data_IF_278906501047
#
_entry.id   IF_278906501047
#
_cell.length_a   1.000
_cell.length_b   1.000
_cell.length_c   1.000
_cell.angle_alpha   90.00
_cell.angle_beta   90.00
_cell.angle_gamma   90.00
#
_symmetry.space_group_name_H-M   'P 1'
#
loop_
_entity.id
_entity.type
_entity.pdbx_description
1 polymer ?
#
# COMPACT_ATOMS: atom_id res chain seq x y z
N UNK A 1 14.00 30.27 52.66
CA UNK A 1 13.46 29.45 52.20
C UNK A 1 13.05 29.84 50.82
N UNK A 2 14.26 29.27 49.67
CA UNK A 2 14.13 29.88 48.10
C UNK A 2 13.11 28.40 48.01
N UNK A 3 11.96 28.23 47.08
CA UNK A 3 11.21 27.52 46.09
C UNK A 3 12.63 27.41 45.07
N UNK A 4 13.10 26.17 44.60
CA UNK A 4 13.80 25.41 43.49
C UNK A 4 12.14 25.39 42.69
N UNK A 5 11.95 26.10 41.39
CA UNK A 5 11.31 26.30 40.15
C UNK A 5 11.68 24.77 39.65
N UNK A 6 10.45 24.31 39.00
CA UNK A 6 10.27 22.99 38.78
C UNK A 6 10.93 23.18 36.93
N UNK A 7 11.44 22.38 36.70
CA UNK A 7 11.90 22.32 35.59
C UNK A 7 11.15 22.63 34.49
N UNK A 8 10.95 23.85 34.10
CA UNK A 8 10.10 23.32 32.82
C UNK A 8 10.38 22.88 31.92
N UNK A 9 9.54 21.41 31.38
CA UNK A 9 10.03 20.48 30.29
C UNK A 9 9.42 21.90 29.19
N UNK A 10 10.47 22.00 28.40
CA UNK A 10 10.50 22.54 27.06
C UNK A 10 9.25 21.60 26.01
N UNK A 11 7.98 21.53 25.59
CA UNK A 11 7.31 20.81 24.66
C UNK A 11 7.97 21.14 23.72
N UNK A 12 9.10 19.96 23.07
CA UNK A 12 9.87 19.52 22.06
C UNK A 12 8.42 19.40 21.11
N UNK A 13 8.07 19.97 19.89
CA UNK A 13 7.40 19.67 18.71
C UNK A 13 7.13 18.27 18.76
N UNK A 14 5.72 17.66 18.59
CA UNK A 14 5.87 16.31 18.26
C UNK A 14 6.46 16.23 17.51
N UNK A 15 7.39 14.82 17.66
CA UNK A 15 7.94 14.21 17.24
C UNK A 15 7.06 13.28 16.23
N UNK A 16 7.32 13.77 15.11
CA UNK A 16 6.40 12.99 13.80
C UNK A 16 6.44 11.52 13.79
N UNK A 17 5.96 11.07 14.39
CA UNK A 17 5.81 9.48 14.13
C UNK A 17 5.82 8.90 12.66
N UNK A 18 6.41 9.06 11.88
CA UNK A 18 6.53 9.11 10.48
C UNK A 18 5.51 9.62 9.77
N UNK A 19 5.50 8.87 8.65
CA UNK A 19 4.41 9.54 7.40
C UNK A 19 3.09 8.52 7.54
N UNK A 20 1.98 9.82 7.87
CA UNK A 20 0.51 9.17 7.87
C UNK A 20 0.49 7.51 7.39
N UNK A 21 -0.37 7.01 7.49
CA UNK A 21 -0.70 5.75 7.08
C UNK A 21 -2.48 6.00 6.31
N UNK A 22 -2.62 4.64 5.39
CA UNK A 22 -3.89 4.47 5.20
C UNK A 22 -4.42 3.44 6.16
N UNK A 23 -4.02 2.95 7.20
CA UNK A 23 -4.55 1.86 8.40
C UNK A 23 -5.24 2.89 9.11
N UNK A 24 -6.78 2.14 9.04
CA UNK A 24 -8.10 2.96 9.66
C UNK A 24 -8.57 1.90 11.24
N UNK A 25 -8.42 2.55 12.04
CA UNK A 25 -8.85 1.82 13.11
C UNK A 25 -9.92 1.23 13.40
N UNK A 26 -11.17 2.00 12.49
CA UNK A 26 -12.38 1.96 12.54
C UNK A 26 -12.81 0.59 11.08
N UNK A 27 -11.81 1.00 10.11
CA UNK A 27 -12.18 -0.37 9.34
C UNK A 27 -11.66 -1.07 9.55
N UNK A 28 -10.18 -1.17 10.54
CA UNK A 28 -9.85 -2.40 11.17
C UNK A 28 -10.75 -3.15 12.08
N UNK A 29 -11.35 -2.86 12.80
CA UNK A 29 -12.41 -2.59 13.54
C UNK A 29 -13.59 -3.96 13.17
N UNK A 30 -13.98 -3.21 11.68
CA UNK A 30 -14.97 -3.61 11.16
C UNK A 30 -15.00 -4.43 9.89
N UNK A 31 -13.85 -4.13 9.08
CA UNK A 31 -13.26 -5.25 7.82
C UNK A 31 -12.41 -6.12 8.54
N UNK A 32 -12.18 -6.33 9.45
CA UNK A 32 -11.25 -7.11 10.47
C UNK A 32 -9.69 -7.83 9.61
N UNK A 33 -9.32 -8.72 9.89
CA UNK A 33 -7.52 -9.46 9.75
C UNK A 33 -7.51 -8.66 7.87
N UNK A 34 -8.43 -9.48 7.04
CA UNK A 34 -8.48 -9.23 5.68
C UNK A 34 -7.83 -7.83 5.55
N UNK A 35 -8.29 -6.87 5.76
CA UNK A 35 -8.28 -5.35 5.51
C UNK A 35 -7.09 -4.65 6.45
N UNK A 36 -6.33 -5.50 7.66
CA UNK A 36 -5.52 -5.19 8.24
C UNK A 36 -4.35 -5.85 7.28
N UNK A 37 -4.56 -6.98 7.02
CA UNK A 37 -3.22 -7.33 5.79
C UNK A 37 -3.08 -6.51 4.48
N UNK A 38 -3.92 -6.01 4.19
CA UNK A 38 -4.05 -5.98 2.84
C UNK A 38 -3.42 -4.17 3.12
N UNK A 39 -4.07 -3.75 3.96
CA UNK A 39 -3.09 -2.27 4.31
C UNK A 39 -1.74 -2.14 4.74
N UNK A 40 -1.35 -3.30 5.78
CA UNK A 40 -0.23 -3.55 6.25
C UNK A 40 0.86 -3.85 4.92
N UNK A 41 0.47 -4.43 4.06
CA UNK A 41 1.27 -4.76 2.77
C UNK A 41 1.31 -3.65 1.72
N UNK A 42 0.42 -2.79 1.37
CA UNK A 42 0.31 -1.55 0.88
C UNK A 42 1.15 -0.42 1.81
N UNK A 43 1.24 -0.64 2.82
CA UNK A 43 2.13 0.43 3.69
C UNK A 43 3.73 -0.44 3.71
N UNK A 44 3.67 -1.38 3.81
CA UNK A 44 5.34 -2.06 3.72
C UNK A 44 5.98 -1.57 2.00
N UNK A 45 5.14 -1.91 1.24
CA UNK A 45 5.83 -1.67 -0.07
C UNK A 45 5.92 -0.50 -0.53
N UNK A 46 4.95 0.67 0.34
CA UNK A 46 5.80 1.78 -0.02
C UNK A 46 6.36 2.32 0.38
N UNK A 47 7.00 2.04 2.16
CA UNK A 47 8.19 1.80 2.52
C UNK A 47 9.64 1.43 2.15
N UNK A 48 9.40 0.44 1.27
CA UNK A 48 10.66 -0.38 0.18
C UNK A 48 11.23 0.85 -0.44
N UNK A 49 9.53 1.28 -1.47
CA UNK A 49 10.45 2.20 -2.60
C UNK A 49 10.69 3.53 -1.69
N UNK A 50 10.13 4.33 -0.79
CA UNK A 50 10.47 5.06 -0.30
C UNK A 50 12.28 4.64 0.55
N UNK A 51 12.80 3.33 0.42
CA UNK A 51 14.12 3.28 0.96
C UNK A 51 15.31 3.41 0.04
N UNK A 52 14.78 2.90 -1.46
CA UNK A 52 15.28 3.01 -1.95
C UNK A 52 15.56 4.32 -3.00
N UNK A 53 15.35 5.45 -2.40
CA UNK A 53 14.86 6.58 -3.56
C UNK A 53 17.23 6.92 -2.68
N UNK A 54 17.76 6.56 -4.55
CA UNK A 54 18.95 6.73 -4.33
C UNK A 54 19.74 6.50 -5.79
N UNK A 55 18.93 5.48 -6.28
CA UNK A 55 20.17 5.20 -7.36
C UNK A 55 19.47 3.99 -8.64
N UNK A 56 18.52 3.68 -8.44
CA UNK A 56 17.73 2.97 -9.27
C UNK A 56 16.20 3.52 -10.46
N UNK A 57 16.08 3.15 -11.56
CA UNK A 57 15.27 3.66 -12.87
C UNK A 57 13.44 3.26 -12.01
N UNK A 58 13.43 3.05 -11.08
CA UNK A 58 11.94 3.05 -10.56
C UNK A 58 11.59 3.73 -9.81
N UNK A 59 10.73 4.59 -10.12
CA UNK A 59 9.52 4.14 -9.05
C UNK A 59 8.53 4.68 -10.23
N UNK A 60 7.04 3.98 -9.92
CA UNK A 60 5.77 4.47 -10.26
C UNK A 60 5.34 3.21 -10.59
N UNK A 61 5.03 1.93 -10.62
CA UNK A 61 4.97 0.77 -11.62
C UNK A 61 5.15 -0.50 -10.60
N UNK A 62 6.14 -0.59 -10.32
CA UNK A 62 6.48 -1.84 -9.51
C UNK A 62 5.39 -1.70 -7.92
N UNK A 63 5.39 -0.52 -7.22
CA UNK A 63 4.50 -0.77 -5.68
C UNK A 63 3.19 -0.90 -6.35
N UNK A 64 2.72 -0.26 -7.32
CA UNK A 64 1.20 -0.58 -7.80
C UNK A 64 1.23 -2.05 -8.46
N UNK A 65 1.95 -2.59 -8.74
CA UNK A 65 2.35 -3.83 -9.35
C UNK A 65 1.63 -5.12 -8.45
N UNK A 66 2.61 -5.14 -7.44
CA UNK A 66 3.36 -5.95 -6.26
C UNK A 66 1.70 -5.72 -5.35
N UNK A 67 1.06 -4.66 -5.16
CA UNK A 67 0.22 -4.29 -4.31
C UNK A 67 -1.36 -4.74 -5.20
N UNK A 68 -1.13 -4.44 -6.22
CA UNK A 68 -2.21 -5.24 -7.39
C UNK A 68 -2.12 -7.23 -7.08
N UNK A 69 -0.68 -7.71 -7.25
CA UNK A 69 -0.98 -8.83 -7.24
C UNK A 69 -1.38 -9.77 -5.63
N UNK A 70 -1.25 -8.95 -4.42
CA UNK A 70 -1.04 -8.96 -3.51
C UNK A 70 -2.69 -9.20 -3.45
N UNK A 71 -3.37 -8.34 -3.38
CA UNK A 71 -4.79 -7.60 -3.66
C UNK A 71 -5.89 -8.52 -3.87
N UNK A 72 -5.11 -9.49 -5.50
CA UNK A 72 -5.71 -10.61 -6.51
C UNK A 72 -5.15 -11.94 -5.92
N UNK A 73 -4.40 -11.83 -4.82
CA UNK A 73 -4.38 -13.51 -4.03
C UNK A 73 -5.13 -13.72 -2.80
N UNK A 74 -6.00 -12.58 -2.05
CA UNK A 74 -6.37 -12.63 -1.10
C UNK A 74 -7.94 -12.16 -1.52
N UNK A 75 -7.72 -11.32 -2.31
CA UNK A 75 -9.53 -11.33 -2.65
C UNK A 75 -9.86 -11.66 -3.66
N UNK A 76 -11.25 -12.51 -3.50
CA UNK A 76 -12.10 -13.02 -4.62
C UNK A 76 -13.36 -12.24 -4.71
N UNK A 77 -12.67 -11.48 -6.20
CA UNK A 77 -14.17 -10.56 -6.58
C UNK A 77 -15.38 -10.92 -6.68
N UNK A 78 -15.86 -12.00 -6.18
CA UNK A 78 -16.82 -13.24 -6.55
C UNK A 78 -18.10 -13.21 -5.42
N UNK A 79 -17.22 -12.34 -4.10
CA UNK A 79 -17.73 -12.48 -2.81
C UNK A 79 -18.05 -10.71 -2.42
N UNK A 80 -19.21 -10.80 -2.49
CA UNK A 80 -19.92 -9.35 -1.97
C UNK A 80 -19.20 -8.81 -0.88
N UNK A 81 -18.65 -9.56 -0.27
CA UNK A 81 -18.12 -9.06 1.42
C UNK A 81 -16.31 -8.22 0.76
N UNK A 82 -15.86 -9.12 -0.07
CA UNK A 82 -14.41 -8.81 -0.36
C UNK A 82 -14.70 -7.42 -1.24
N UNK A 83 -16.06 -7.15 -2.29
CA UNK A 83 -15.69 -6.11 -3.05
C UNK A 83 -16.01 -4.82 -2.19
N UNK A 84 -16.73 -5.01 -1.39
CA UNK A 84 -17.48 -3.60 0.03
C UNK A 84 -15.96 -3.87 0.62
N UNK A 85 -15.14 -4.58 0.98
CA UNK A 85 -13.81 -4.38 1.58
C UNK A 85 -13.04 -3.71 1.06
N UNK A 86 -12.64 -4.00 0.03
CA UNK A 86 -11.50 -3.31 -1.24
C UNK A 86 -12.39 -1.26 -1.77
N UNK A 87 -13.79 -1.26 -1.72
CA UNK A 87 -14.25 -0.50 -2.00
C UNK A 87 -14.38 0.80 -0.86
N UNK A 88 -14.47 0.23 0.21
CA UNK A 88 -14.19 0.65 1.51
C UNK A 88 -13.07 1.21 1.61
N UNK A 89 -11.68 0.30 1.51
CA UNK A 89 -10.36 0.61 2.18
C UNK A 89 -9.69 1.61 0.59
N UNK A 90 -10.14 1.81 -0.40
CA UNK A 90 -9.75 2.60 -1.06
C UNK A 90 -10.40 4.34 -1.30
N UNK A 91 -11.65 4.19 -0.54
CA UNK A 91 -12.15 5.36 0.01
C UNK A 91 -11.36 5.68 1.00
N UNK A 92 -11.21 4.93 1.56
CA UNK A 92 -10.57 5.70 3.30
C UNK A 92 -9.41 6.28 2.93
N UNK A 93 -8.51 5.31 1.86
CA UNK A 93 -7.15 5.53 1.51
C UNK A 93 -6.81 7.05 0.47
N UNK A 94 -7.77 7.24 -0.20
CA UNK A 94 -8.45 8.27 -1.08
C UNK A 94 -8.41 9.57 -0.08
N UNK A 95 -9.58 9.60 0.95
CA UNK A 95 -9.99 10.58 2.24
C UNK A 95 -8.31 11.39 2.80
N UNK A 96 -8.04 9.77 3.22
CA UNK A 96 -6.56 10.35 3.97
C UNK A 96 -6.04 11.03 3.12
N UNK A 97 -5.17 10.55 1.45
CA UNK A 97 -4.24 11.18 0.67
C UNK A 97 -4.73 12.55 0.32
N UNK A 98 -6.20 13.44 0.99
CA UNK A 98 -6.15 14.26 0.45
C UNK A 98 -5.59 15.22 1.71
N UNK A 99 -5.67 14.83 2.61
CA UNK A 99 -5.27 15.73 4.23
C UNK A 99 -3.75 15.47 4.26
N UNK A 100 -2.74 14.90 2.94
CA UNK A 100 -1.71 14.80 3.10
C UNK A 100 -0.94 13.36 3.06
N UNK A 101 0.30 13.41 2.14
CA UNK A 101 1.21 11.92 1.81
C UNK A 101 0.87 11.29 3.09
N UNK A 102 0.51 10.14 2.24
CA UNK A 102 0.37 8.91 3.64
C UNK A 102 0.36 7.62 2.57
N UNK A 103 1.47 6.92 3.55
CA UNK A 103 1.60 5.13 3.19
C UNK A 103 0.82 4.18 3.05
N UNK A 104 0.73 3.62 1.98
CA UNK A 104 -0.18 2.85 1.56
C UNK A 104 -0.71 3.51 0.36
N UNK A 105 -1.08 4.82 -0.01
CA UNK A 105 -1.72 5.56 -1.27
C UNK A 105 -1.89 4.97 -2.12
N UNK A 106 -1.20 3.74 -3.14
CA UNK A 106 -0.91 3.14 -4.19
C UNK A 106 -2.18 2.23 -4.14
N UNK A 107 -2.72 2.36 -2.96
CA UNK A 107 -3.79 0.94 -2.96
C UNK A 107 -4.61 1.00 -4.50
N UNK A 108 -5.53 2.26 -4.13
CA UNK A 108 -6.63 2.56 -5.18
C UNK A 108 -5.84 2.87 -6.37
N UNK A 109 -4.84 2.68 -6.88
CA UNK A 109 -4.18 2.76 -8.09
C UNK A 109 -4.23 1.63 -8.54
N UNK A 110 -3.71 0.32 -7.68
CA UNK A 110 -3.61 -1.32 -7.81
C UNK A 110 -5.22 -1.56 -8.39
N UNK A 111 -6.27 -1.57 -7.34
CA UNK A 111 -7.57 -1.95 -7.48
C UNK A 111 -7.88 -1.67 -8.98
N UNK A 112 -7.44 0.32 -9.34
CA UNK A 112 -7.98 1.04 -10.96
C UNK A 112 -7.57 0.01 -11.77
N UNK A 113 -5.46 0.05 -11.89
CA UNK A 113 -5.20 -1.26 -12.51
C UNK A 113 -5.73 -2.78 -12.91
N UNK A 114 -6.30 -2.82 -11.57
CA UNK A 114 -7.04 -4.51 -12.07
C UNK A 114 -8.19 -4.47 -12.60
N UNK A 115 -8.76 -3.32 -12.48
CA UNK A 115 -9.89 -2.96 -12.96
C UNK A 115 -9.68 -2.86 -14.89
N UNK A 116 -8.44 -1.88 -15.46
CA UNK A 116 -8.32 -1.89 -16.38
C UNK A 116 -8.14 -2.68 -17.35
N UNK A 117 -7.35 -3.56 -16.35
CA UNK A 117 -6.98 -4.77 -17.08
C UNK A 117 -7.70 -6.08 -17.42
N UNK A 118 -8.96 -6.19 -16.84
CA UNK A 118 -10.02 -6.74 -16.59
C UNK A 118 -10.09 -8.36 -15.74
N UNK A 119 -8.81 -7.61 -14.42
CA UNK A 119 -8.50 -8.91 -13.56
C UNK A 119 -9.47 -8.80 -12.17
N UNK A 120 -9.98 -7.83 -12.19
CA UNK A 120 -11.19 -7.06 -11.15
C UNK A 120 -12.44 -6.39 -11.93
N UNK A 121 -13.11 -7.88 -12.51
CA UNK A 121 -14.78 -7.87 -13.07
C UNK A 121 -14.97 -6.76 -12.37
N UNK A 122 -15.32 -6.32 -11.64
CA UNK A 122 -15.77 -5.59 -10.56
C UNK A 122 -16.16 -3.93 -11.04
N UNK A 123 -17.00 -3.31 -11.69
CA UNK A 123 -16.85 -1.86 -11.72
C UNK A 123 -17.09 -1.10 -10.27
N UNK A 124 -16.16 0.02 -10.49
CA UNK A 124 -16.30 0.66 -8.79
C UNK A 124 -16.08 1.84 -9.18
N UNK A 125 -16.72 2.29 -10.59
CA UNK A 125 -17.02 3.46 -11.62
C UNK A 125 -17.13 4.60 -10.33
N UNK A 126 -18.05 4.71 -9.33
CA UNK A 126 -18.20 5.86 -8.74
C UNK A 126 -16.95 6.09 -7.51
N UNK A 127 -16.12 5.12 -7.41
CA UNK A 127 -14.83 5.19 -6.85
C UNK A 127 -13.53 6.01 -7.30
N UNK A 128 -14.02 5.59 -8.94
CA UNK A 128 -12.87 6.41 -9.54
C UNK A 128 -13.49 7.77 -10.94
N UNK A 129 -14.80 7.94 -10.55
CA UNK A 129 -15.05 8.86 -11.40
C UNK A 129 -15.15 10.37 -11.27
N UNK A 130 -14.33 10.72 -10.15
CA UNK A 130 -13.69 12.45 -9.88
C UNK A 130 -11.92 11.82 -10.61
N UNK A 131 -11.49 10.97 -10.73
CA UNK A 131 -10.12 10.88 -11.45
C UNK A 131 -10.29 10.70 -12.87
N UNK A 132 -10.01 12.72 -13.49
CA UNK A 132 -10.51 12.99 -14.79
C UNK A 132 -9.65 12.26 -15.94
N UNK A 133 -8.53 12.43 -15.09
CA UNK A 133 -7.42 11.44 -16.12
C UNK A 133 -6.83 10.30 -15.58
N UNK A 134 -6.72 9.37 -16.10
CA UNK A 134 -5.82 7.63 -16.22
C UNK A 134 -4.90 8.36 -15.69
N UNK A 135 -4.27 7.72 -14.01
CA UNK A 135 -2.73 7.77 -13.93
C UNK A 135 -1.98 7.73 -14.84
N UNK A 136 -1.01 8.58 -15.04
CA UNK A 136 0.03 8.88 -16.64
C UNK A 136 1.41 7.03 -16.51
N UNK A 137 1.26 6.90 -14.68
CA UNK A 137 2.22 6.13 -14.42
C UNK A 137 1.82 4.52 -14.58
N UNK A 138 0.40 4.16 -15.15
CA UNK A 138 -0.20 2.43 -15.30
C UNK A 138 0.19 1.87 -16.49
N UNK A 139 1.53 2.39 -17.27
CA UNK A 139 1.76 1.97 -19.04
C UNK A 139 3.18 1.03 -18.74
N UNK A 140 3.43 1.01 -17.26
CA UNK A 140 5.01 -0.02 -17.04
C UNK A 140 4.21 -1.32 -16.56
N UNK A 141 2.94 -1.48 -15.97
CA UNK A 141 2.19 -2.28 -15.11
C UNK A 141 1.97 -3.65 -15.83
N UNK A 142 1.54 -3.43 -17.54
CA UNK A 142 0.91 -3.78 -17.91
C UNK A 142 2.21 -4.62 -18.82
N UNK A 143 3.54 -4.13 -18.93
CA UNK A 143 4.52 -4.72 -19.30
C UNK A 143 5.28 -5.95 -18.13
N UNK A 144 4.91 -5.49 -16.82
CA UNK A 144 5.12 -6.09 -15.41
C UNK A 144 4.45 -7.23 -15.73
N UNK A 145 3.17 -7.52 -15.74
CA UNK A 145 2.07 -8.60 -15.89
C UNK A 145 3.16 -9.50 -17.06
N UNK A 146 3.21 -8.67 -18.17
CA UNK A 146 4.03 -9.64 -19.18
C UNK A 146 4.83 -10.44 -18.81
N UNK A 147 5.44 -10.25 -18.23
CA UNK A 147 7.00 -10.60 -18.06
C UNK A 147 6.28 -11.83 -16.62
N UNK A 148 4.57 -11.77 -16.32
CA UNK A 148 4.58 -13.49 -15.65
C UNK A 148 5.42 -13.34 -14.36
N UNK A 149 5.93 -14.67 -13.53
CA UNK A 149 6.15 -15.15 -12.78
C UNK A 149 7.25 -14.48 -12.39
N UNK A 150 7.93 -14.60 -13.21
CA UNK A 150 9.67 -14.03 -13.28
C UNK A 150 9.47 -12.69 -12.43
N UNK A 151 9.04 -11.82 -13.36
CA UNK A 151 9.01 -10.05 -13.00
C UNK A 151 8.55 -10.48 -11.53
N UNK A 152 7.01 -11.04 -11.45
CA UNK A 152 6.78 -10.89 -9.77
C UNK A 152 7.64 -11.70 -8.36
N UNK A 153 8.79 -12.35 -8.98
CA UNK A 153 9.58 -13.05 -8.40
C UNK A 153 11.00 -11.57 -8.15
N UNK A 154 11.45 -11.70 -9.19
CA UNK A 154 12.20 -10.56 -8.92
C UNK A 154 12.11 -9.10 -8.24
N UNK A 155 10.75 -8.37 -8.11
CA UNK A 155 10.56 -7.62 -7.44
C UNK A 155 9.90 -8.31 -6.14
N UNK A 156 9.75 -9.30 -5.41
CA UNK A 156 9.83 -9.73 -4.38
C UNK A 156 10.75 -9.86 -3.34
N UNK A 157 12.12 -10.62 -4.83
CA UNK A 157 13.21 -10.48 -4.00
C UNK A 157 13.72 -8.76 -3.73
N UNK A 158 13.95 -8.02 -4.50
CA UNK A 158 14.19 -6.70 -3.93
C UNK A 158 13.15 -6.10 -2.75
N UNK A 159 11.88 -6.46 -2.83
CA UNK A 159 11.21 -6.13 -1.37
C UNK A 159 11.80 -6.96 0.16
N UNK A 160 12.18 -7.97 -0.73
CA UNK A 160 12.84 -8.57 1.02
C UNK A 160 14.29 -8.07 1.32
N UNK A 161 15.31 -7.55 0.78
CA UNK A 161 16.50 -7.31 0.13
C UNK A 161 16.39 -5.35 0.75
N UNK A 162 15.11 -5.33 0.81
CA UNK A 162 15.25 -3.51 1.38
C UNK A 162 15.23 -3.09 2.59
N UNK A 163 16.66 -2.38 2.42
CA UNK A 163 17.19 -1.52 3.67
C UNK A 163 16.20 -0.95 5.02
N UNK A 164 15.54 -1.31 5.35
CA UNK A 164 14.73 -1.06 5.96
C UNK A 164 14.65 -0.84 7.64
N UNK A 165 14.32 0.07 8.01
CA UNK A 165 15.01 0.04 9.47
C UNK A 165 13.67 -0.48 10.59
N UNK A 166 12.81 -0.56 10.27
CA UNK A 166 12.04 -1.37 10.86
C UNK A 166 11.18 -2.75 10.33
N UNK A 167 11.18 -3.82 10.53
CA UNK A 167 11.00 -5.20 9.62
C UNK A 167 9.60 -5.19 9.43
N UNK A 168 9.51 -6.16 7.67
CA UNK A 168 8.20 -6.21 6.96
C UNK A 168 7.36 -6.30 8.01
N UNK A 169 6.09 -6.27 7.87
CA UNK A 169 4.99 -7.29 8.39
C UNK A 169 4.88 -8.65 8.27
N UNK A 170 4.57 -9.59 9.47
CA UNK A 170 4.45 -11.05 8.85
C UNK A 170 3.67 -10.92 7.82
N UNK A 171 2.19 -10.71 7.77
CA UNK A 171 1.93 -10.84 6.00
C UNK A 171 2.31 -10.24 5.15
N UNK A 172 3.43 -9.43 4.77
CA UNK A 172 3.38 -9.03 3.84
C UNK A 172 5.33 -9.76 3.82
N UNK A 173 6.28 -9.97 4.62
CA UNK A 173 7.65 -10.84 4.12
C UNK A 173 6.51 -12.53 3.95
N UNK A 174 5.77 -13.09 4.40
CA UNK A 174 5.24 -14.36 4.32
C UNK A 174 4.90 -14.47 2.83
N UNK A 175 4.31 -13.41 2.27
CA UNK A 175 3.60 -13.55 0.74
C UNK A 175 4.99 -12.95 0.05
N UNK A 176 5.20 -12.37 0.09
CA UNK A 176 7.09 -11.80 -0.68
C UNK A 176 7.68 -13.49 -0.67
N UNK A 177 7.64 -13.94 0.18
CA UNK A 177 8.87 -15.31 0.42
C UNK A 177 7.92 -16.39 -0.74
N UNK A 178 6.62 -16.60 -0.54
CA UNK A 178 5.95 -17.64 -1.23
C UNK A 178 6.13 -17.12 -2.60
N UNK A 179 6.34 -16.02 -3.35
CA UNK A 179 6.18 -15.95 -5.02
C UNK A 179 7.69 -15.72 -5.25
N UNK A 180 8.74 -17.08 -4.66
CA UNK A 180 10.25 -16.86 -4.83
C UNK A 180 10.23 -18.61 -5.03
N UNK A 181 10.40 -18.72 -5.91
CA UNK A 181 11.13 -20.16 -6.45
C UNK A 181 12.17 -20.74 -5.86
N UNK A 182 12.51 -21.54 -5.48
CA UNK A 182 13.78 -22.59 -5.16
C UNK A 182 14.41 -22.59 -6.54
#
# INVERSE_FOLDING_TARGET
MAKNPLPVVQQSPPASLGLRTIMDPELAATLGTTYVHLAAFAIDVDRIFVAFDGDEEWPFGGEVFLTEAFLLSILDPSLEEHVSLIEDACLSAMTRSREGACLGAQLPFALYSAQAAGRWPHPHEDLFRRWKKKPPSLAEIDDLWAGGDDALQDVAELCLEAPLDAPLAPPTEQWLRAQIKD
#
